data_IF_244301458034
#
_entry.id   IF_244301458034
#
_cell.length_a   1.000
_cell.length_b   1.000
_cell.length_c   1.000
_cell.angle_alpha   90.00
_cell.angle_beta   90.00
_cell.angle_gamma   90.00
#
_symmetry.space_group_name_H-M   'P 1'
#
loop_
_entity.id
_entity.type
_entity.pdbx_description
1 polymer ?
#
# COMPACT_ATOMS: atom_id res chain seq x y z
N UNK A 1 35.73 21.33 -24.28
CA UNK A 1 34.47 22.36 -23.93
C UNK A 1 33.15 21.86 -23.10
N UNK A 2 32.63 21.98 -21.75
CA UNK A 2 31.84 21.40 -21.20
C UNK A 2 30.81 23.23 -22.07
N UNK A 3 29.33 22.32 -22.48
CA UNK A 3 28.58 23.71 -22.37
C UNK A 3 28.08 24.58 -21.44
N UNK A 4 27.96 25.70 -21.75
CA UNK A 4 27.10 26.80 -21.05
C UNK A 4 25.79 25.74 -20.85
N UNK A 5 25.03 26.70 -19.64
CA UNK A 5 23.50 26.50 -19.12
C UNK A 5 22.97 27.29 -19.97
N UNK A 6 22.79 28.07 -20.71
CA UNK A 6 22.52 28.24 -21.70
C UNK A 6 21.97 27.45 -22.95
N UNK A 7 23.42 26.88 -23.78
CA UNK A 7 23.80 26.14 -24.69
C UNK A 7 22.56 24.88 -23.84
N UNK A 8 22.59 23.95 -23.00
CA UNK A 8 21.93 23.22 -22.70
C UNK A 8 20.11 23.77 -22.36
N UNK A 9 19.82 24.90 -22.15
CA UNK A 9 18.54 25.10 -21.90
C UNK A 9 17.91 25.08 -23.86
N UNK A 10 19.00 25.93 -24.25
CA UNK A 10 18.32 25.94 -25.88
C UNK A 10 17.89 24.36 -26.48
N UNK A 11 18.98 23.48 -26.24
CA UNK A 11 18.85 22.29 -26.65
C UNK A 11 17.69 21.45 -25.94
N UNK A 12 17.57 21.53 -24.71
CA UNK A 12 16.30 21.64 -24.03
C UNK A 12 14.84 21.70 -24.97
N UNK A 13 15.12 22.95 -24.87
CA UNK A 13 13.54 23.17 -25.43
C UNK A 13 13.51 22.86 -27.16
N UNK A 14 14.72 22.74 -27.65
CA UNK A 14 14.93 22.28 -28.90
C UNK A 14 13.81 20.92 -29.21
N UNK A 15 14.44 19.80 -28.34
CA UNK A 15 14.28 18.72 -28.03
C UNK A 15 12.84 18.70 -27.63
N UNK A 16 12.52 19.17 -26.59
CA UNK A 16 10.92 19.34 -25.71
C UNK A 16 10.13 19.78 -27.33
N UNK A 17 10.11 20.44 -27.87
CA UNK A 17 9.51 20.82 -29.11
C UNK A 17 9.08 19.76 -30.33
N UNK A 18 10.36 18.97 -30.32
CA UNK A 18 10.51 17.86 -31.16
C UNK A 18 9.77 16.44 -30.77
N UNK A 19 9.44 16.60 -29.75
CA UNK A 19 8.87 15.60 -28.80
C UNK A 19 7.74 15.80 -28.94
N UNK A 20 6.98 16.83 -28.73
CA UNK A 20 5.59 17.57 -28.75
C UNK A 20 4.86 16.96 -30.32
N UNK A 21 5.91 17.62 -31.17
CA UNK A 21 5.41 17.41 -32.45
C UNK A 21 5.40 15.93 -33.19
N UNK A 22 6.29 14.90 -32.23
CA UNK A 22 6.24 13.65 -32.62
C UNK A 22 5.39 12.80 -31.83
N UNK A 23 4.63 13.61 -30.67
CA UNK A 23 3.43 13.09 -29.96
C UNK A 23 2.10 13.32 -30.54
N UNK A 24 1.94 14.43 -31.07
CA UNK A 24 0.99 14.52 -31.89
C UNK A 24 0.58 14.02 -33.28
N UNK A 25 2.00 14.25 -34.25
CA UNK A 25 2.03 13.35 -35.26
C UNK A 25 1.21 11.67 -35.08
N UNK A 26 1.87 11.04 -34.13
CA UNK A 26 1.50 9.63 -33.71
C UNK A 26 0.38 9.49 -33.05
N UNK A 27 -0.23 10.97 -32.76
CA UNK A 27 -2.11 10.62 -31.86
C UNK A 27 -2.45 10.81 -33.01
N UNK A 28 -2.07 12.06 -33.98
CA UNK A 28 -2.84 11.89 -36.05
C UNK A 28 -2.81 10.73 -36.68
N UNK A 29 -2.18 9.61 -36.40
CA UNK A 29 -1.71 8.00 -36.80
C UNK A 29 -2.52 7.64 -36.10
N UNK A 30 -2.89 7.56 -35.11
CA UNK A 30 -3.62 6.34 -34.50
C UNK A 30 -4.76 6.59 -34.82
N UNK A 31 -5.52 8.43 -34.45
CA UNK A 31 -7.25 8.36 -34.43
C UNK A 31 -7.13 8.20 -36.46
N UNK A 32 -6.55 8.53 -37.36
CA UNK A 32 -6.22 7.95 -38.92
C UNK A 32 -6.80 6.34 -38.61
N UNK A 33 -5.73 5.55 -38.16
CA UNK A 33 -5.58 3.94 -38.22
C UNK A 33 -7.12 3.32 -37.27
N UNK A 34 -7.88 4.60 -36.13
CA UNK A 34 -8.69 4.39 -35.61
C UNK A 34 -10.10 4.95 -36.62
N UNK A 35 -9.67 5.33 -37.14
CA UNK A 35 -11.16 5.88 -38.31
C UNK A 35 -11.14 4.94 -39.24
N UNK A 36 -9.93 4.71 -39.88
CA UNK A 36 -10.14 3.36 -40.97
C UNK A 36 -10.54 2.03 -40.45
N UNK A 37 -10.41 1.66 -39.22
CA UNK A 37 -11.04 0.48 -38.77
C UNK A 37 -12.31 0.66 -38.96
N UNK A 38 -13.07 2.02 -37.83
CA UNK A 38 -14.41 1.74 -37.89
C UNK A 38 -15.43 2.02 -39.18
N UNK A 39 -14.63 2.69 -40.23
CA UNK A 39 -15.41 2.73 -41.70
C UNK A 39 -15.40 1.58 -42.10
N UNK A 40 -14.46 0.52 -41.87
CA UNK A 40 -14.54 -0.61 -43.15
C UNK A 40 -15.34 -2.26 -41.94
N UNK A 41 -15.48 -1.59 -40.85
CA UNK A 41 -16.53 -2.77 -40.30
C UNK A 41 -17.52 -2.24 -40.15
N UNK A 42 -18.62 -3.01 -41.62
CA UNK A 42 -19.78 -2.96 -40.98
C UNK A 42 -20.17 -4.73 -41.74
N UNK A 43 -21.66 -5.15 -41.25
CA UNK A 43 -22.17 -6.41 -41.33
C UNK A 43 -21.24 -7.64 -40.77
N UNK A 44 -21.06 -8.48 -41.48
CA UNK A 44 -20.49 -9.21 -40.50
C UNK A 44 -19.20 -9.08 -40.35
N UNK A 45 -18.66 -8.73 -40.63
CA UNK A 45 -17.35 -8.09 -40.40
C UNK A 45 -17.22 -7.49 -38.95
N UNK A 46 -17.97 -6.52 -38.75
CA UNK A 46 -18.67 -6.15 -37.36
C UNK A 46 -18.85 -6.98 -36.05
N UNK A 47 -19.63 -7.93 -36.34
CA UNK A 47 -19.91 -8.89 -35.50
C UNK A 47 -18.88 -9.64 -35.37
N UNK A 48 -17.99 -9.87 -36.18
CA UNK A 48 -17.04 -10.51 -35.56
C UNK A 48 -15.62 -9.79 -34.79
N UNK A 49 -15.64 -8.45 -35.20
CA UNK A 49 -14.95 -7.36 -34.68
C UNK A 49 -15.46 -7.69 -33.15
N UNK A 50 -16.78 -7.92 -33.03
CA UNK A 50 -17.42 -7.33 -31.51
C UNK A 50 -17.21 -8.62 -31.01
N UNK A 51 -16.88 -10.14 -31.16
CA UNK A 51 -17.14 -10.96 -30.57
C UNK A 51 -15.55 -11.50 -30.42
N UNK A 52 -14.92 -11.22 -31.25
CA UNK A 52 -12.71 -11.30 -30.79
C UNK A 52 -12.91 -10.03 -29.98
N UNK A 53 -13.13 -9.12 -29.74
CA UNK A 53 -13.28 -8.01 -28.46
C UNK A 53 -13.45 -8.37 -27.13
N UNK A 54 -14.89 -9.04 -27.35
CA UNK A 54 -15.23 -9.73 -25.89
C UNK A 54 -14.55 -11.34 -25.32
N UNK A 55 -14.06 -11.46 -26.16
CA UNK A 55 -12.89 -12.50 -25.73
C UNK A 55 -11.43 -12.81 -25.88
N UNK A 56 -11.04 -11.38 -26.24
CA UNK A 56 -9.88 -11.05 -25.91
C UNK A 56 -10.22 -10.21 -24.33
N UNK A 57 -11.02 -9.28 -24.19
CA UNK A 57 -11.63 -9.46 -22.45
C UNK A 57 -11.61 -10.24 -21.56
N UNK A 58 -12.42 -11.40 -21.79
CA UNK A 58 -12.79 -12.83 -21.41
C UNK A 58 -11.24 -13.44 -20.73
N UNK A 59 -10.31 -13.42 -21.84
CA UNK A 59 -8.83 -13.99 -21.65
C UNK A 59 -8.33 -13.04 -20.70
N UNK A 60 -8.25 -12.15 -20.67
CA UNK A 60 -7.33 -10.76 -19.82
C UNK A 60 -7.62 -10.85 -18.44
N UNK A 61 -9.23 -11.34 -18.57
CA UNK A 61 -9.77 -11.04 -16.80
C UNK A 61 -9.53 -12.54 -16.42
N UNK A 62 -9.58 -13.72 -17.48
CA UNK A 62 -9.00 -14.97 -16.75
C UNK A 62 -7.69 -15.11 -15.97
N UNK A 63 -6.69 -14.60 -17.38
CA UNK A 63 -5.39 -14.54 -16.50
C UNK A 63 -5.00 -13.88 -15.62
N UNK A 64 -5.67 -12.67 -15.42
CA UNK A 64 -5.52 -11.74 -14.40
C UNK A 64 -6.05 -12.50 -12.88
N UNK A 65 -7.39 -13.45 -12.91
CA UNK A 65 -7.54 -14.34 -11.90
C UNK A 65 -6.61 -15.03 -11.62
N UNK A 66 -6.16 -15.94 -12.96
CA UNK A 66 -4.91 -17.38 -12.72
C UNK A 66 -4.02 -16.58 -11.96
N UNK A 67 -3.25 -15.13 -11.92
CA UNK A 67 -2.13 -14.55 -11.71
C UNK A 67 -2.44 -14.03 -10.08
N UNK A 68 -3.71 -14.25 -9.88
CA UNK A 68 -4.04 -14.28 -8.75
C UNK A 68 -4.37 -14.87 -7.57
N UNK A 69 -4.56 -16.76 -8.41
CA UNK A 69 -4.52 -17.81 -7.17
C UNK A 69 -3.65 -18.25 -7.56
N UNK A 70 -2.30 -18.18 -8.53
CA UNK A 70 -1.19 -18.93 -8.77
C UNK A 70 0.06 -17.88 -8.00
N UNK A 71 -0.62 -17.17 -7.12
CA UNK A 71 0.76 -15.87 -6.55
C UNK A 71 0.78 -17.06 -5.00
N UNK A 72 2.29 -17.22 -4.81
CA UNK A 72 2.45 -17.93 -3.52
C UNK A 72 1.79 -16.98 -2.61
N UNK A 73 0.73 -17.18 -1.50
CA UNK A 73 0.11 -16.10 -0.50
C UNK A 73 1.44 -16.55 0.44
N UNK A 74 2.62 -15.71 0.64
CA UNK A 74 3.35 -15.16 1.39
C UNK A 74 2.74 -14.23 2.33
N UNK A 75 1.50 -13.14 2.37
CA UNK A 75 1.14 -12.21 2.77
C UNK A 75 -0.28 -12.32 3.26
N UNK A 76 -0.23 -12.06 4.34
CA UNK A 76 -2.43 -11.31 4.81
C UNK A 76 -2.82 -10.43 3.43
N UNK A 77 -2.05 -9.81 3.24
CA UNK A 77 -2.88 -8.51 2.39
C UNK A 77 -2.26 -8.75 0.93
N UNK A 78 -3.17 -8.73 -0.22
CA UNK A 78 -3.02 -9.09 -1.62
C UNK A 78 -2.16 -8.15 -2.24
N UNK A 79 -2.14 -6.52 -1.86
CA UNK A 79 -1.26 -5.42 -2.40
C UNK A 79 -0.99 -4.46 -1.11
N UNK A 80 -0.22 -3.84 -1.85
CA UNK A 80 0.31 -2.60 -0.80
C UNK A 80 -0.91 -1.97 -0.66
N UNK A 81 -1.66 -1.61 -1.68
CA UNK A 81 -2.85 -0.31 -1.23
C UNK A 81 -3.72 -1.13 -0.17
N UNK A 82 -3.83 -2.67 -0.56
CA UNK A 82 -5.12 -3.16 0.55
C UNK A 82 -4.66 -3.04 1.71
N UNK A 83 -3.56 -3.47 1.95
CA UNK A 83 -2.80 -2.87 3.40
C UNK A 83 -3.21 -1.53 3.96
N UNK A 84 -2.46 -0.92 2.58
CA UNK A 84 -2.76 0.85 3.45
C UNK A 84 -4.35 1.40 3.69
N UNK A 85 -5.32 0.87 2.63
CA UNK A 85 -6.83 0.71 3.45
C UNK A 85 -7.01 -0.01 4.45
N UNK A 86 -6.67 -0.98 4.87
CA UNK A 86 -7.06 -1.16 6.49
C UNK A 86 -6.17 -0.83 7.48
N UNK A 87 -4.96 -0.37 7.13
CA UNK A 87 -4.39 0.88 7.82
C UNK A 87 -5.11 2.02 8.20
N UNK A 88 -5.88 2.49 6.97
CA UNK A 88 -6.66 3.91 7.17
C UNK A 88 -7.98 3.79 8.15
N UNK A 89 -8.60 2.04 7.73
CA UNK A 89 -9.88 1.77 8.79
C UNK A 89 -9.32 1.55 10.50
N UNK A 90 -8.62 1.16 10.27
CA UNK A 90 -7.94 0.83 11.71
C UNK A 90 -7.71 2.38 12.06
N UNK A 91 -7.29 2.96 11.45
CA UNK A 91 -6.94 4.20 12.35
C UNK A 91 -8.01 5.06 12.64
N UNK A 92 -8.84 5.11 11.73
CA UNK A 92 -10.22 5.96 11.99
C UNK A 92 -11.28 5.38 12.97
N UNK A 93 -10.89 4.33 13.31
CA UNK A 93 -12.17 3.46 13.97
C UNK A 93 -10.92 3.63 15.64
N UNK A 94 -9.93 4.18 15.78
CA UNK A 94 -9.11 4.28 16.78
C UNK A 94 -9.62 6.05 17.44
N UNK A 95 -10.00 5.71 18.97
CA UNK A 95 -10.36 7.43 19.56
C UNK A 95 -9.42 8.67 18.62
N UNK A 96 -10.25 9.58 18.96
CA UNK A 96 -9.38 10.76 18.37
C UNK A 96 -7.96 11.33 19.92
N UNK A 97 -8.81 11.12 20.89
CA UNK A 97 -7.74 11.46 22.24
C UNK A 97 -6.70 10.35 21.72
N UNK A 98 -5.90 10.74 22.21
CA UNK A 98 -4.06 10.20 21.57
C UNK A 98 -4.24 9.53 23.57
N UNK A 99 -4.48 9.83 24.76
CA UNK A 99 -4.51 9.14 26.02
C UNK A 99 -5.45 7.78 25.49
N UNK A 100 -6.64 8.17 25.07
CA UNK A 100 -7.60 6.45 24.81
C UNK A 100 -7.28 6.09 24.04
N UNK A 101 -6.34 6.41 22.83
CA UNK A 101 -5.74 5.52 21.70
C UNK A 101 -4.59 5.20 21.94
N UNK A 102 -4.05 5.34 22.88
CA UNK A 102 -2.35 4.87 23.35
C UNK A 102 -3.12 3.53 24.52
N UNK A 103 -3.63 3.58 25.29
CA UNK A 103 -4.23 2.86 25.64
C UNK A 103 -5.10 1.31 24.68
N UNK A 104 -5.84 1.73 23.60
CA UNK A 104 -6.27 1.06 23.27
C UNK A 104 -5.18 0.34 22.21
N UNK A 105 -4.62 0.68 21.93
CA UNK A 105 -3.26 -0.18 21.25
C UNK A 105 -2.68 -0.91 22.20
N UNK A 106 -2.36 -0.33 23.19
CA UNK A 106 -1.39 -1.59 24.55
C UNK A 106 -2.14 -2.52 24.46
N UNK A 107 -3.22 -2.48 24.78
CA UNK A 107 -4.22 -3.54 25.16
C UNK A 107 -4.54 -4.66 23.94
N UNK A 108 -4.68 -4.23 22.86
CA UNK A 108 -4.47 -4.88 21.78
C UNK A 108 -3.39 -5.53 21.64
N UNK A 109 -2.26 -4.82 21.68
CA UNK A 109 -0.83 -5.48 21.70
C UNK A 109 -0.75 -6.69 22.87
N UNK A 110 -1.63 -6.45 23.58
CA UNK A 110 -0.86 -6.85 24.93
C UNK A 110 -1.94 -8.57 24.56
N UNK A 111 -3.30 -8.33 23.98
CA UNK A 111 -4.04 -9.46 23.57
C UNK A 111 -3.82 -10.15 23.02
N UNK A 112 -2.44 -9.78 22.23
CA UNK A 112 -2.03 -10.37 20.31
C UNK A 112 -0.81 -10.67 21.10
N UNK A 113 -0.26 -10.62 22.19
CA UNK A 113 1.24 -10.82 22.13
C UNK A 113 2.56 -10.43 21.55
N UNK A 114 1.80 -9.17 21.18
CA UNK A 114 2.86 -8.36 20.34
C UNK A 114 3.96 -8.08 21.37
N UNK A 115 3.13 -7.52 22.39
CA UNK A 115 4.30 -6.75 23.69
C UNK A 115 4.90 -8.11 24.26
N UNK A 116 6.12 -8.00 24.45
CA UNK A 116 7.37 -9.22 24.59
C UNK A 116 6.35 -9.18 26.24
N UNK A 117 5.93 -10.54 26.90
CA UNK A 117 5.36 -10.13 28.57
C UNK A 117 6.97 -10.12 29.36
N UNK A 118 6.70 -9.22 30.00
CA UNK A 118 8.41 -9.02 30.58
C UNK A 118 8.98 -10.34 31.57
N UNK A 119 9.64 -11.14 31.01
CA UNK A 119 10.69 -12.07 31.11
C UNK A 119 11.25 -11.61 32.86
N UNK A 120 11.02 -10.74 33.26
CA UNK A 120 11.47 -9.76 34.36
C UNK A 120 10.81 -9.07 34.85
N UNK A 121 9.37 -9.03 35.43
CA UNK A 121 9.62 -8.12 36.63
C UNK A 121 10.44 -8.88 37.29
N UNK A 122 10.97 -8.14 37.95
CA UNK A 122 11.90 -8.67 39.26
C UNK A 122 11.05 -8.65 40.10
N UNK A 123 10.64 -9.55 40.62
CA UNK A 123 9.97 -9.46 41.98
C UNK A 123 10.67 -8.49 42.75
N UNK A 124 9.83 -7.25 42.66
CA UNK A 124 10.60 -6.36 43.68
C UNK A 124 10.64 -7.08 45.15
N UNK A 125 11.82 -6.28 45.13
CA UNK A 125 12.30 -7.02 46.74
C UNK A 125 11.79 -6.41 47.74
N UNK A 126 10.03 -7.32 47.85
CA UNK A 126 9.33 -6.97 49.14
C UNK A 126 10.11 -8.02 49.35
N UNK A 127 10.39 -7.35 50.62
CA UNK A 127 10.54 -7.64 51.92
C UNK A 127 9.62 -8.46 52.50
N UNK A 128 10.07 -10.09 52.49
CA UNK A 128 8.74 -10.76 53.35
C UNK A 128 7.88 -9.81 54.35
N UNK A 129 6.38 -10.15 54.32
CA UNK A 129 5.89 -9.45 55.59
C UNK A 129 6.36 -9.71 56.95
N UNK A 130 7.16 -10.54 56.99
CA UNK A 130 7.17 -10.64 58.68
C UNK A 130 8.75 -9.94 58.89
N UNK A 131 9.67 -9.77 57.87
CA UNK A 131 11.04 -9.15 58.11
C UNK A 131 10.76 -7.73 58.02
N UNK A 132 9.17 -6.66 57.50
CA UNK A 132 8.63 -5.48 58.24
C UNK A 132 7.94 -5.58 59.29
N UNK A 133 7.25 -6.39 59.46
CA UNK A 133 6.76 -6.40 61.21
C UNK A 133 7.52 -6.65 61.91
N UNK A 134 8.77 -7.06 62.05
CA UNK A 134 9.91 -7.47 63.11
C UNK A 134 10.55 -6.33 62.88
N UNK A 135 10.80 -5.31 62.33
CA UNK A 135 11.50 -4.11 62.09
C UNK A 135 10.74 -3.38 62.75
N UNK A 136 9.23 -3.17 62.90
CA UNK A 136 8.38 -2.58 63.03
C UNK A 136 8.26 -2.49 64.81
N UNK A 137 8.54 -3.81 65.32
CA UNK A 137 8.23 -4.15 66.06
C UNK A 137 9.69 -3.75 67.01
N UNK A 138 10.60 -3.84 66.61
CA UNK A 138 11.92 -3.36 66.84
C UNK A 138 12.05 -2.01 67.09
N UNK A 139 11.24 -1.27 66.28
CA UNK A 139 11.52 0.23 66.46
C UNK A 139 10.19 0.79 67.32
N UNK A 140 9.39 0.00 67.50
CA UNK A 140 7.95 0.38 68.62
C UNK A 140 8.33 -0.44 70.18
N UNK A 141 9.22 -0.81 70.53
CA UNK A 141 9.81 -1.13 71.69
C UNK A 141 10.52 -0.22 72.42
N UNK A 142 10.89 0.59 72.02
CA UNK A 142 11.42 2.15 73.17
C UNK A 142 10.19 3.30 73.14
#
# INVERSE_FOLDING_TARGET
>A
MAKTNAERMKKYREKRKKDSVKYETAKAQARARNNSIKTKLSGASLTEFRSKAKLRQRKCRENKIKRLINKPSSSSFKSRQSFSKSLKKVKSSLPKCDRKKKVVIQHLAEKFGLVPKSKHQRITLQLADKLKTDVNNFYQRD
#
